data_IF_055998255061
#
_entry.id   IF_055998255061
#
_cell.length_a   1.000
_cell.length_b   1.000
_cell.length_c   1.000
_cell.angle_alpha   90.00
_cell.angle_beta   90.00
_cell.angle_gamma   90.00
#
_symmetry.space_group_name_H-M   'P 1'
#
loop_
_entity.id
_entity.type
_entity.pdbx_description
1 polymer ?
#
# COMPACT_ATOMS: atom_id res chain seq x y z
N UNK A 1 -9.53 -18.63 16.22
CA UNK A 1 -8.75 -17.34 16.16
C UNK A 1 -9.06 -15.95 15.21
N UNK A 2 -9.15 -15.15 15.84
CA UNK A 2 -9.15 -13.86 15.18
C UNK A 2 -8.81 -13.65 13.74
N UNK A 3 -9.48 -13.14 12.58
CA UNK A 3 -8.37 -13.42 11.23
C UNK A 3 -7.37 -12.39 11.24
N UNK A 4 -6.44 -12.35 10.89
CA UNK A 4 -4.50 -11.75 10.75
C UNK A 4 -4.88 -11.10 9.44
N UNK A 5 -4.32 -9.61 9.78
CA UNK A 5 -3.85 -8.65 8.81
C UNK A 5 -3.09 -8.41 8.17
N UNK A 6 -2.05 -8.43 7.69
CA UNK A 6 -0.40 -6.97 7.88
C UNK A 6 -0.73 -6.40 6.81
N UNK A 7 -0.04 -5.00 6.98
CA UNK A 7 0.11 -3.67 6.34
C UNK A 7 1.09 -3.15 6.63
N UNK A 8 1.95 -3.30 5.09
CA UNK A 8 3.27 -2.47 5.09
C UNK A 8 3.04 -0.37 5.46
N UNK A 9 3.71 -0.22 5.82
CA UNK A 9 3.51 1.26 5.54
C UNK A 9 2.46 2.19 6.93
N UNK A 10 2.17 0.72 7.77
CA UNK A 10 1.09 1.35 8.69
C UNK A 10 0.84 1.84 9.76
N UNK A 11 2.13 3.00 9.77
CA UNK A 11 2.45 4.13 10.60
C UNK A 11 1.29 5.00 10.66
N UNK A 12 1.69 5.49 9.06
CA UNK A 12 0.64 6.65 9.13
C UNK A 12 0.02 7.06 7.81
N UNK A 13 -0.90 7.99 7.96
CA UNK A 13 -1.61 7.98 6.38
C UNK A 13 -2.77 6.98 5.75
N UNK A 14 -2.36 6.60 4.30
CA UNK A 14 -3.47 5.25 4.45
C UNK A 14 -3.45 4.26 4.83
N UNK A 15 -1.74 3.80 5.09
CA UNK A 15 -1.60 2.32 6.21
C UNK A 15 -2.29 2.46 7.18
N UNK A 16 -2.35 3.27 8.05
CA UNK A 16 -2.71 3.51 9.47
C UNK A 16 -4.07 3.54 9.52
N UNK A 17 -4.55 4.37 8.51
CA UNK A 17 -6.12 4.27 8.25
C UNK A 17 -6.86 3.08 8.06
N UNK A 18 -6.18 2.14 7.08
CA UNK A 18 -6.48 0.90 6.29
C UNK A 18 -5.92 0.41 8.08
N UNK A 19 -4.80 -0.19 8.60
CA UNK A 19 -4.75 -0.84 9.90
C UNK A 19 -5.62 -0.75 10.63
N UNK A 20 -6.21 0.70 11.29
CA UNK A 20 -7.32 1.08 12.21
C UNK A 20 -8.65 0.42 11.55
N UNK A 21 -9.40 0.40 10.19
CA UNK A 21 -10.27 -0.22 9.70
C UNK A 21 -10.32 -1.58 9.73
N UNK A 22 -9.08 -2.38 9.89
CA UNK A 22 -8.93 -3.82 9.40
C UNK A 22 -9.34 -4.42 11.25
N UNK A 23 -8.82 -3.26 12.14
CA UNK A 23 -8.84 -3.63 13.08
C UNK A 23 -10.15 -3.24 14.11
N UNK A 24 -10.60 -2.66 13.48
CA UNK A 24 -12.57 -2.05 13.36
C UNK A 24 -13.28 -3.71 13.04
N UNK A 25 -13.06 -4.07 11.82
CA UNK A 25 -13.45 -5.16 11.35
C UNK A 25 -13.06 -6.39 12.49
N UNK A 26 -12.40 -6.31 13.44
CA UNK A 26 -12.00 -7.20 13.92
C UNK A 26 -10.65 -8.45 13.79
N UNK A 27 -10.01 -7.71 13.17
CA UNK A 27 -8.54 -8.19 12.77
C UNK A 27 -7.18 -7.76 13.66
N UNK A 28 -7.00 -9.40 14.52
CA UNK A 28 -5.29 -8.90 14.66
C UNK A 28 -4.93 -7.99 13.60
N UNK A 29 -3.58 -7.11 13.78
CA UNK A 29 -3.34 -6.22 12.49
C UNK A 29 -1.89 -6.27 13.09
N UNK A 30 -0.86 -6.62 12.34
CA UNK A 30 0.73 -6.06 12.01
C UNK A 30 0.52 -4.91 11.33
N UNK A 31 1.18 -4.37 11.75
CA UNK A 31 1.99 -2.49 11.35
C UNK A 31 3.48 -3.31 10.72
N UNK A 32 3.61 -2.81 9.85
CA UNK A 32 5.37 -3.13 8.99
C UNK A 32 5.49 -1.36 9.04
N UNK A 33 6.67 -1.24 9.07
CA UNK A 33 7.68 0.12 9.51
C UNK A 33 8.91 0.83 9.78
N UNK A 34 9.59 1.42 9.05
CA UNK A 34 11.13 1.79 9.39
C UNK A 34 11.10 2.12 10.72
N UNK A 35 10.16 3.00 11.28
CA UNK A 35 10.34 4.14 12.70
C UNK A 35 9.64 3.42 13.72
N UNK A 36 10.34 3.17 14.71
CA UNK A 36 9.90 1.81 15.49
C UNK A 36 8.58 3.12 16.55
N UNK A 37 9.08 4.49 16.64
CA UNK A 37 8.26 5.74 17.55
C UNK A 37 6.84 5.83 16.90
N UNK A 38 7.06 5.94 15.44
CA UNK A 38 5.41 6.34 14.45
C UNK A 38 4.77 5.02 14.68
N UNK A 39 5.10 3.79 14.58
CA UNK A 39 4.90 2.54 14.83
C UNK A 39 3.81 2.70 15.79
N UNK A 40 4.88 2.91 17.19
CA UNK A 40 4.50 2.60 18.54
C UNK A 40 3.08 3.55 18.71
N UNK A 41 2.99 4.88 17.82
CA UNK A 41 1.87 5.81 17.95
C UNK A 41 1.15 5.02 17.28
N UNK A 42 0.94 4.41 16.00
CA UNK A 42 -0.54 3.90 15.09
C UNK A 42 -0.63 2.95 16.21
N UNK A 43 -0.47 2.26 16.92
CA UNK A 43 -0.60 0.91 18.08
C UNK A 43 -1.34 1.88 19.20
N UNK A 44 -1.02 2.79 19.63
CA UNK A 44 -1.88 3.80 20.55
C UNK A 44 -3.44 4.44 20.24
N UNK A 45 -2.81 4.62 18.44
CA UNK A 45 -4.54 5.29 17.96
C UNK A 45 -5.33 4.15 17.48
N UNK A 46 -4.43 2.77 16.93
CA UNK A 46 -5.64 2.20 16.02
C UNK A 46 -6.13 0.99 17.40
N UNK A 47 -5.47 0.40 18.38
CA UNK A 47 -5.92 -0.39 19.34
C UNK A 47 -5.02 -1.61 19.86
N UNK A 48 -5.54 -2.44 20.74
CA UNK A 48 -4.56 -3.04 21.53
C UNK A 48 -4.31 -4.91 20.50
N UNK A 49 -5.33 -4.76 19.84
CA UNK A 49 -5.34 -5.71 18.31
C UNK A 49 -4.17 -5.30 17.42
N UNK A 50 -3.26 -4.36 17.82
CA UNK A 50 -2.74 -3.97 16.47
C UNK A 50 -0.88 -4.47 17.40
N UNK A 51 -0.09 -4.87 16.66
CA UNK A 51 1.16 -5.64 16.70
C UNK A 51 2.41 -4.60 15.84
N UNK A 52 3.00 -3.97 16.37
CA UNK A 52 4.09 -3.12 15.25
C UNK A 52 5.50 -4.06 15.53
N UNK A 53 5.84 -3.69 13.79
CA UNK A 53 7.38 -4.58 13.34
C UNK A 53 8.03 -3.81 12.66
N UNK A 54 9.21 -2.85 13.66
CA UNK A 54 10.01 -2.44 12.97
C UNK A 54 10.77 -3.17 11.70
N UNK A 55 10.55 -2.44 10.48
CA UNK A 55 11.47 -3.84 9.68
C UNK A 55 11.64 -2.00 8.09
N UNK A 56 12.72 -2.86 7.04
CA UNK A 56 12.72 -1.80 5.97
C UNK A 56 12.37 -3.36 5.20
N UNK A 57 11.10 -3.14 4.41
CA UNK A 57 10.69 -4.26 3.79
C UNK A 57 11.21 -4.57 2.50
N UNK A 58 11.96 -3.59 2.02
CA UNK A 58 12.70 -3.43 0.89
C UNK A 58 14.23 -3.96 1.43
N UNK A 59 14.77 -4.35 2.32
CA UNK A 59 16.07 -4.96 2.68
C UNK A 59 15.23 -6.29 3.18
N UNK A 60 15.58 -7.66 2.18
CA UNK A 60 15.69 -9.34 2.34
C UNK A 60 16.09 -9.28 3.94
N UNK A 61 17.44 -8.87 4.72
CA UNK A 61 17.76 -9.37 5.55
C UNK A 61 16.28 -8.99 6.92
N UNK A 62 16.07 -7.91 6.93
CA UNK A 62 14.86 -7.42 7.86
C UNK A 62 13.16 -7.83 7.95
N UNK A 63 13.26 -8.96 6.76
CA UNK A 63 11.91 -9.73 6.72
C UNK A 63 11.56 -10.53 8.03
N UNK A 64 12.91 -11.31 8.41
CA UNK A 64 12.76 -12.15 9.79
C UNK A 64 11.53 -12.49 10.29
N UNK A 65 11.87 -10.73 11.18
CA UNK A 65 10.52 -10.33 12.37
C UNK A 65 9.65 -9.77 11.78
N UNK A 66 8.90 -9.51 10.32
CA UNK A 66 7.86 -9.82 9.75
C UNK A 66 6.89 -10.99 10.09
N UNK A 67 8.03 -12.02 9.26
CA UNK A 67 7.73 -14.08 9.31
C UNK A 67 7.30 -14.06 10.86
N UNK A 68 8.27 -13.87 11.64
CA UNK A 68 8.45 -14.20 13.01
C UNK A 68 7.57 -13.47 13.75
N UNK A 69 6.37 -12.24 13.70
CA UNK A 69 5.48 -11.99 14.14
C UNK A 69 4.50 -12.09 13.37
N UNK A 70 3.40 -13.00 12.52
CA UNK A 70 3.00 -13.85 11.83
C UNK A 70 2.82 -15.20 12.76
N UNK A 71 4.00 -15.49 13.27
CA UNK A 71 3.60 -17.14 13.85
C UNK A 71 2.97 -18.30 13.35
N UNK A 72 2.92 -18.54 12.47
CA UNK A 72 2.42 -19.56 11.74
C UNK A 72 1.54 -19.13 11.45
N UNK A 73 0.42 -18.55 11.65
CA UNK A 73 -0.72 -17.59 11.36
C UNK A 73 -1.11 -17.88 9.84
N UNK A 74 -2.47 -17.98 9.90
CA UNK A 74 -2.69 -17.59 8.16
C UNK A 74 -3.11 -16.11 8.26
N UNK A 75 -2.66 -15.56 7.14
CA UNK A 75 -2.99 -14.32 6.87
C UNK A 75 -3.89 -14.08 5.99
N UNK A 76 -4.90 -13.47 6.38
CA UNK A 76 -5.91 -13.25 5.98
C UNK A 76 -6.02 -11.84 4.52
N UNK A 77 -5.36 -11.28 4.99
CA UNK A 77 -5.35 -9.84 4.24
C UNK A 77 -3.72 -9.26 4.31
N UNK A 78 -3.46 -9.15 3.18
CA UNK A 78 -1.80 -8.33 2.87
C UNK A 78 -2.08 -7.09 2.36
N UNK A 79 -1.52 -5.96 3.00
CA UNK A 79 -1.63 -5.14 2.29
C UNK A 79 -0.51 -4.39 1.94
N UNK A 80 -0.14 -4.32 0.80
CA UNK A 80 1.27 -3.71 0.25
C UNK A 80 1.33 -1.96 -0.12
N UNK A 81 1.33 -1.60 1.22
CA UNK A 81 1.51 -0.09 1.28
C UNK A 81 2.17 0.66 0.79
N UNK A 82 3.21 0.52 1.84
CA UNK A 82 4.81 0.90 2.01
C UNK A 82 5.00 1.48 0.49
N UNK A 83 6.01 2.47 0.52
CA UNK A 83 6.24 3.49 -0.39
C UNK A 83 6.77 5.13 -0.43
N UNK A 84 7.20 5.59 -1.70
CA UNK A 84 7.65 6.96 -1.45
C UNK A 84 7.62 7.45 -2.48
N UNK A 85 7.83 8.82 -2.33
CA UNK A 85 8.72 9.53 -3.93
C UNK A 85 9.95 10.13 -3.76
N UNK A 86 10.75 9.74 -4.08
CA UNK A 86 12.09 9.98 -3.85
C UNK A 86 12.40 10.90 -5.07
N UNK A 87 12.40 12.25 -4.89
CA UNK A 87 13.04 12.67 -5.27
C UNK A 87 14.45 13.20 -5.41
N UNK A 88 15.37 14.03 -6.37
CA UNK A 88 16.72 13.99 -5.97
C UNK A 88 16.87 14.96 -7.51
N UNK A 89 18.47 14.41 -7.98
CA UNK A 89 19.32 15.25 -8.87
C UNK A 89 18.83 14.00 -10.02
N UNK A 90 18.82 14.54 -11.33
CA UNK A 90 19.02 14.13 -12.55
C UNK A 90 20.24 15.31 -13.36
N UNK A 91 20.78 16.05 -12.73
CA UNK A 91 21.90 16.50 -13.60
C UNK A 91 23.05 15.31 -14.34
N UNK A 92 23.65 14.59 -13.94
CA UNK A 92 24.21 13.18 -14.50
C UNK A 92 23.25 12.01 -14.80
N UNK A 93 23.74 11.25 -15.89
CA UNK A 93 23.48 9.98 -15.45
C UNK A 93 23.72 8.79 -14.82
N UNK A 94 24.35 9.14 -13.83
CA UNK A 94 24.98 8.62 -12.58
C UNK A 94 23.27 8.83 -11.81
N UNK A 95 23.68 10.08 -11.28
CA UNK A 95 22.23 10.15 -10.07
C UNK A 95 21.10 10.31 -10.86
N UNK A 96 20.31 10.36 -11.76
CA UNK A 96 19.22 9.35 -12.91
C UNK A 96 18.93 8.20 -12.53
N UNK A 97 19.91 7.31 -12.46
CA UNK A 97 20.22 5.87 -12.37
C UNK A 97 19.73 5.92 -10.91
N UNK A 98 20.51 6.21 -9.90
CA UNK A 98 20.26 6.34 -8.72
C UNK A 98 19.11 6.74 -8.17
N UNK A 99 18.51 7.83 -8.55
CA UNK A 99 16.94 8.25 -8.54
C UNK A 99 15.89 6.97 -9.32
N UNK A 100 16.08 6.57 -10.10
CA UNK A 100 15.19 5.52 -10.50
C UNK A 100 15.22 4.26 -9.75
N UNK A 101 16.70 3.28 -8.94
CA UNK A 101 16.44 2.34 -8.28
C UNK A 101 16.18 2.94 -7.02
N UNK A 102 16.12 3.94 -6.30
CA UNK A 102 15.49 4.52 -5.14
C UNK A 102 13.94 4.55 -5.30
N UNK A 103 13.14 4.89 -6.16
CA UNK A 103 11.83 4.31 -6.64
C UNK A 103 11.46 3.16 -6.69
N UNK A 104 12.34 2.06 -7.38
CA UNK A 104 11.80 1.68 -7.75
C UNK A 104 12.22 0.28 -6.22
N UNK A 105 13.54 0.59 -5.74
CA UNK A 105 13.20 -0.16 -3.96
C UNK A 105 12.30 0.21 -3.46
N UNK A 106 11.75 1.48 -2.66
CA UNK A 106 10.85 1.90 -2.22
C UNK A 106 9.84 1.66 -2.77
N UNK A 107 9.32 1.28 -3.52
CA UNK A 107 7.59 1.06 -4.19
C UNK A 107 7.44 -0.25 -4.87
N UNK A 108 8.18 -0.95 -5.51
CA UNK A 108 8.30 -2.04 -5.99
C UNK A 108 8.67 -3.44 -4.84
N UNK A 109 10.32 -3.05 -4.62
CA UNK A 109 10.81 -4.46 -3.55
C UNK A 109 9.87 -4.43 -2.52
N UNK A 110 9.50 -3.03 -1.88
CA UNK A 110 9.25 -3.41 -0.93
C UNK A 110 7.59 -4.26 -1.18
N UNK A 111 7.12 -4.23 -2.08
CA UNK A 111 5.43 -5.02 -2.65
C UNK A 111 6.15 -6.62 -2.76
N UNK A 112 6.94 -6.86 -3.25
CA UNK A 112 7.54 -8.12 -4.06
C UNK A 112 8.29 -9.08 -3.20
N UNK A 113 9.24 -8.59 -2.14
CA UNK A 113 9.62 -9.03 -1.03
C UNK A 113 8.70 -9.22 0.18
N UNK A 114 7.68 -8.73 0.67
CA UNK A 114 6.87 -8.90 1.66
C UNK A 114 6.03 -9.76 1.14
N UNK A 115 5.24 -9.93 -0.09
CA UNK A 115 4.47 -10.25 -0.58
C UNK A 115 5.26 -12.27 -0.54
N UNK A 116 6.50 -12.42 -1.01
CA UNK A 116 7.30 -13.29 -0.94
C UNK A 116 7.20 -14.08 -0.06
N UNK A 117 7.49 -13.70 1.16
CA UNK A 117 7.96 -13.92 2.74
C UNK A 117 6.86 -14.37 2.98
N UNK A 118 5.41 -13.67 3.05
CA UNK A 118 4.60 -13.92 3.59
C UNK A 118 3.82 -14.99 2.59
N UNK A 119 3.72 -15.04 1.30
CA UNK A 119 3.13 -16.30 0.93
C UNK A 119 2.68 -17.71 1.23
N UNK A 120 3.41 -18.12 1.91
CA UNK A 120 3.43 -19.74 2.50
C UNK A 120 1.87 -19.34 3.49
N UNK A 121 2.23 -18.32 4.18
CA UNK A 121 1.24 -17.97 5.19
C UNK A 121 -0.05 -17.50 4.72
N UNK A 122 -0.08 -16.80 3.35
CA UNK A 122 -1.47 -16.39 2.95
C UNK A 122 -2.66 -17.63 3.18
N UNK A 123 -3.98 -17.00 3.65
CA UNK A 123 -5.10 -18.37 4.10
C UNK A 123 -5.43 -19.20 2.93
N UNK A 124 -5.34 -19.85 2.69
CA UNK A 124 -5.79 -20.79 1.34
C UNK A 124 -7.45 -21.63 1.94
N UNK A 125 -8.50 -21.64 1.39
CA UNK A 125 -9.17 -20.30 -0.08
C UNK A 125 -9.01 -19.43 1.20
N UNK A 126 -9.21 -17.99 0.25
CA UNK A 126 -9.89 -16.75 0.89
C UNK A 126 -8.56 -15.39 1.66
N UNK A 127 -7.51 -16.21 1.05
CA UNK A 127 -6.65 -14.99 1.57
C UNK A 127 -6.63 -13.61 0.46
N UNK A 128 -6.51 -12.49 0.69
CA UNK A 128 -6.26 -11.08 -0.08
C UNK A 128 -4.94 -10.63 -0.25
N UNK A 129 -4.74 -10.42 -1.02
CA UNK A 129 -3.68 -9.57 -1.42
C UNK A 129 -4.04 -7.92 -2.45
N UNK A 130 -3.53 -6.62 -1.21
CA UNK A 130 -3.97 -5.66 -2.13
C UNK A 130 -2.64 -5.08 -2.28
N UNK A 131 -2.42 -4.06 -3.58
CA UNK A 131 -0.92 -3.44 -3.71
C UNK A 131 -1.68 -1.53 -3.87
N UNK A 132 -1.01 -0.98 -2.94
CA UNK A 132 -1.44 0.80 -3.41
C UNK A 132 -0.38 1.07 -4.55
N UNK A 133 -0.95 1.41 -5.33
CA UNK A 133 -0.22 1.87 -6.65
C UNK A 133 -0.85 3.83 -6.60
N UNK A 134 -0.76 3.95 -7.52
CA UNK A 134 -1.73 5.37 -7.64
C UNK A 134 -1.54 6.01 -9.03
N UNK A 135 -2.73 7.60 -8.95
CA UNK A 135 -2.71 7.61 -10.33
C UNK A 135 -1.85 7.87 -11.22
N UNK A 136 -0.59 8.42 -10.79
CA UNK A 136 0.41 8.72 -11.10
C UNK A 136 0.92 7.51 -12.49
N UNK A 137 0.89 6.18 -12.07
CA UNK A 137 0.90 4.78 -12.88
C UNK A 137 0.25 5.31 -14.32
N UNK A 138 -0.83 5.89 -14.25
CA UNK A 138 -1.60 5.97 -15.43
C UNK A 138 -1.43 7.22 -16.26
N UNK A 139 -1.40 8.41 -15.63
CA UNK A 139 -1.36 9.64 -16.36
C UNK A 139 0.33 9.82 -16.02
N UNK A 140 0.54 9.45 -15.72
CA UNK A 140 2.39 10.14 -15.53
C UNK A 140 2.78 11.08 -14.91
N UNK A 141 3.47 12.12 -14.75
CA UNK A 141 4.24 13.14 -14.49
C UNK A 141 5.21 13.34 -12.94
N UNK A 142 5.21 11.99 -12.76
CA UNK A 142 6.06 11.88 -11.33
C UNK A 142 7.23 10.95 -11.51
N UNK A 143 7.88 10.56 -12.76
CA UNK A 143 9.18 10.41 -13.62
C UNK A 143 9.39 8.40 -13.04
N UNK A 144 10.50 8.06 -12.36
CA UNK A 144 10.61 7.08 -12.14
C UNK A 144 9.98 6.76 -10.92
N UNK A 145 8.76 7.32 -9.79
CA UNK A 145 7.75 6.95 -9.10
C UNK A 145 6.40 6.88 -9.84
N UNK A 146 6.08 7.19 -11.12
CA UNK A 146 5.22 6.86 -11.86
C UNK A 146 5.71 5.68 -12.86
N UNK A 147 6.53 5.22 -12.97
CA UNK A 147 7.02 4.03 -13.37
C UNK A 147 7.11 2.84 -12.42
N UNK A 148 7.37 3.07 -11.26
CA UNK A 148 7.25 1.91 -10.25
C UNK A 148 5.66 1.85 -9.61
N UNK A 149 5.35 2.92 -9.68
CA UNK A 149 3.91 2.63 -9.13
C UNK A 149 3.02 2.04 -10.44
N UNK A 150 3.53 2.03 -11.75
CA UNK A 150 2.87 1.37 -12.96
C UNK A 150 3.28 -0.32 -12.81
N UNK A 151 4.92 -0.74 -12.61
CA UNK A 151 5.08 -1.89 -12.23
C UNK A 151 4.16 -2.85 -11.18
N UNK A 152 3.56 -1.71 -10.40
CA UNK A 152 2.49 -3.18 -9.69
C UNK A 152 1.49 -3.53 -10.17
N UNK A 153 1.11 -3.13 -11.37
CA UNK A 153 -0.28 -2.93 -12.33
C UNK A 153 0.25 -4.55 -12.71
N UNK A 154 1.68 -4.72 -12.84
CA UNK A 154 2.17 -6.25 -14.02
C UNK A 154 1.81 -6.93 -12.97
N UNK A 155 2.68 -6.76 -11.65
CA UNK A 155 3.05 -7.64 -10.84
C UNK A 155 1.63 -7.83 -10.20
N UNK A 156 0.69 -7.38 -9.93
CA UNK A 156 -1.03 -7.96 -9.82
C UNK A 156 -1.24 -8.54 -10.72
N UNK A 157 -1.22 -8.63 -11.77
CA UNK A 157 -1.56 -9.76 -13.11
C UNK A 157 -1.18 -10.94 -12.70
N UNK A 158 0.41 -11.05 -12.20
CA UNK A 158 1.31 -12.35 -12.32
C UNK A 158 0.57 -13.15 -10.45
N UNK A 159 0.74 -11.99 -9.93
CA UNK A 159 -0.02 -12.66 -8.54
C UNK A 159 -1.54 -13.56 -8.70
N UNK A 160 -2.57 -12.63 -9.21
CA UNK A 160 -3.65 -13.23 -9.20
C UNK A 160 -3.11 -14.32 -10.75
N UNK A 161 -2.81 -14.53 -11.71
CA UNK A 161 -2.70 -15.55 -12.10
C UNK A 161 -1.92 -16.70 -11.61
N UNK A 162 -1.06 -16.74 -10.40
CA UNK A 162 -0.55 -17.62 -9.73
C UNK A 162 -1.33 -18.06 -8.90
N UNK A 163 -2.14 -17.15 -8.04
CA UNK A 163 -2.82 -17.57 -6.71
C UNK A 163 -4.45 -17.44 -6.97
N UNK A 164 -4.68 -17.49 -8.06
CA UNK A 164 -5.99 -17.50 -8.15
C UNK A 164 -6.12 -18.79 -7.69
N UNK A 165 -5.97 -19.67 -8.71
CA UNK A 165 -6.49 -21.35 -8.43
C UNK A 165 -6.74 -21.84 -6.85
N UNK A 166 -5.47 -20.95 -5.90
CA UNK A 166 -5.45 -21.39 -4.74
C UNK A 166 -6.97 -20.71 -3.71
N UNK A 167 -7.74 -20.03 -4.55
CA UNK A 167 -8.90 -18.82 -4.09
C UNK A 167 -8.63 -17.76 -3.17
N UNK A 168 -7.29 -17.31 -3.90
CA UNK A 168 -6.63 -15.86 -3.36
C UNK A 168 -6.64 -15.23 -4.22
N UNK A 169 -7.19 -13.81 -3.88
CA UNK A 169 -7.34 -12.33 -4.88
C UNK A 169 -6.31 -11.51 -4.55
N UNK A 170 -6.20 -11.54 -5.49
CA UNK A 170 -4.93 -10.04 -5.73
C UNK A 170 -5.25 -8.66 -6.46
N UNK A 171 -5.48 -7.81 -6.23
CA UNK A 171 -5.82 -6.08 -6.40
C UNK A 171 -4.84 -5.34 -6.26
N UNK A 172 -4.95 -3.82 -7.24
CA UNK A 172 -4.34 -3.02 -6.68
C UNK A 172 -5.62 -1.70 -6.93
N UNK A 173 -5.39 -0.87 -5.49
CA UNK A 173 -6.25 0.40 -4.98
C UNK A 173 -4.98 1.66 -6.04
N UNK A 174 -5.59 2.40 -6.61
CA UNK A 174 -4.68 3.31 -7.01
C UNK A 174 -5.25 4.65 -6.91
N UNK A 175 -5.13 5.00 -5.48
CA UNK A 175 -5.08 6.67 -5.06
C UNK A 175 -5.07 8.04 -5.95
N UNK A 176 -5.86 8.57 -5.70
CA UNK A 176 -5.82 10.00 -6.40
C UNK A 176 -4.92 10.90 -5.29
N UNK A 177 -5.33 12.32 -5.55
CA UNK A 177 -4.77 13.09 -4.24
C UNK A 177 -5.50 13.08 -2.87
N UNK A 178 -4.43 12.76 -2.12
CA UNK A 178 -5.04 12.43 -0.64
C UNK A 178 -4.28 13.51 0.40
N UNK A 179 -4.97 13.62 1.27
CA UNK A 179 -4.40 14.97 1.96
C UNK A 179 -4.31 13.59 3.25
N UNK A 180 -3.87 14.16 4.68
CA UNK A 180 -3.09 13.91 6.10
C UNK A 180 -2.45 12.23 5.84
N UNK A 181 -1.35 13.09 4.48
CA UNK A 181 -0.42 11.87 4.51
C UNK A 181 0.95 12.52 4.42
N UNK A 182 1.79 11.86 5.49
CA UNK A 182 3.53 12.09 5.54
C UNK A 182 4.01 12.43 3.58
N UNK A 183 3.19 11.91 2.70
CA UNK A 183 3.81 11.62 1.32
C UNK A 183 3.93 13.54 0.58
N UNK A 184 2.90 14.59 1.00
CA UNK A 184 3.25 15.48 0.55
C UNK A 184 3.59 16.70 1.55
N UNK A 185 3.96 15.91 2.69
CA UNK A 185 4.21 16.66 4.04
C UNK A 185 5.65 17.79 3.54
N UNK A 186 5.36 19.10 3.56
CA UNK A 186 6.48 20.03 3.04
C UNK A 186 6.82 20.20 1.69
N UNK A 187 5.84 19.99 0.84
CA UNK A 187 6.20 19.20 -0.63
C UNK A 187 5.17 20.59 -0.73
N UNK A 188 3.55 20.57 -0.29
CA UNK A 188 2.45 20.97 -0.97
C UNK A 188 2.70 22.49 -0.56
N UNK A 189 2.34 23.74 -1.62
CA UNK A 189 1.79 24.65 -1.78
C UNK A 189 0.37 24.91 -1.73
N UNK A 190 -0.23 25.93 -1.09
CA UNK A 190 -1.76 26.09 -1.31
C UNK A 190 -2.46 26.04 -2.72
N UNK A 191 -1.19 26.53 -3.50
CA UNK A 191 -1.82 26.95 -5.42
C UNK A 191 -1.68 25.33 -5.78
N UNK A 192 -0.35 24.46 -5.02
CA UNK A 192 -0.19 22.77 -5.71
C UNK A 192 -1.93 22.18 -4.93
N UNK A 193 -2.28 22.82 -3.78
CA UNK A 193 -3.52 22.17 -3.33
C UNK A 193 -4.95 22.03 -3.91
N UNK A 194 -5.37 23.48 -4.54
CA UNK A 194 -5.99 23.86 -5.10
C UNK A 194 -6.40 23.48 -6.15
N UNK A 195 -4.86 23.27 -7.19
CA UNK A 195 -4.92 22.65 -8.56
C UNK A 195 -4.94 21.04 -8.34
N UNK A 196 -4.81 20.60 -7.47
CA UNK A 196 -5.30 18.97 -7.29
C UNK A 196 -6.46 18.73 -6.91
N UNK A 197 -6.95 19.40 -5.99
CA UNK A 197 -8.58 19.66 -5.72
C UNK A 197 -9.31 19.47 -7.23
N UNK A 198 -9.26 20.80 -8.29
CA UNK A 198 -9.40 21.09 -8.79
C UNK A 198 -9.87 20.08 -10.41
N UNK A 199 -8.90 19.51 -9.77
CA UNK A 199 -8.50 17.79 -10.98
C UNK A 199 -9.47 17.23 -10.71
N UNK A 200 -9.87 16.92 -9.44
CA UNK A 200 -11.12 16.09 -9.44
C UNK A 200 -12.17 16.03 -9.99
N UNK A 201 -13.12 15.34 -10.53
CA UNK A 201 -14.69 15.40 -10.46
C UNK A 201 -15.23 15.74 -8.98
N UNK A 202 -15.33 15.30 -8.09
CA UNK A 202 -15.81 15.29 -6.84
C UNK A 202 -15.56 16.96 -6.23
N UNK A 203 -14.31 17.64 -6.53
CA UNK A 203 -14.09 18.67 -6.31
C UNK A 203 -13.79 18.62 -4.96
N UNK A 204 -12.82 17.32 -3.95
CA UNK A 204 -12.59 17.30 -3.09
C UNK A 204 -11.04 16.60 -3.01
N UNK A 205 -10.54 16.70 -2.02
CA UNK A 205 -9.03 15.79 -2.19
C UNK A 205 -9.49 14.75 -1.49
N UNK A 206 -9.34 13.33 -1.25
CA UNK A 206 -9.43 12.01 -0.56
C UNK A 206 -8.55 12.60 0.52
N UNK A 207 -8.99 11.67 1.50
CA UNK A 207 -8.68 11.74 2.47
C UNK A 207 -8.94 9.82 2.45
N UNK A 208 -7.86 9.39 3.60
CA UNK A 208 -6.93 7.90 4.08
C UNK A 208 -8.04 7.08 4.35
N UNK A 209 -9.54 7.48 4.86
CA UNK A 209 -10.42 6.82 4.88
C UNK A 209 -10.98 6.38 3.94
N UNK A 210 -11.18 7.32 2.94
CA UNK A 210 -11.90 7.02 1.32
C UNK A 210 -10.58 5.79 0.47
N UNK A 211 -9.90 5.51 1.24
CA UNK A 211 -8.58 4.62 0.35
C UNK A 211 -9.03 3.33 1.29
N UNK A 212 -9.35 3.18 2.34
CA UNK A 212 -9.17 2.38 3.46
C UNK A 212 -10.80 1.50 3.52
N UNK A 213 -11.86 2.43 2.64
CA UNK A 213 -12.77 1.33 2.97
C UNK A 213 -12.51 1.05 1.65
N UNK A 214 -12.31 1.44 1.03
CA UNK A 214 -12.11 0.74 -0.83
C UNK A 214 -10.76 -0.80 -0.21
N UNK A 215 -10.02 -0.93 0.56
CA UNK A 215 -9.23 -1.91 0.78
C UNK A 215 -10.55 -2.34 1.98
N UNK A 216 -11.43 -2.10 2.93
CA UNK A 216 -12.23 -3.00 3.37
C UNK A 216 -13.28 -3.79 2.24
N UNK A 217 -13.74 -3.20 0.97
CA UNK A 217 -14.27 -3.66 0.11
C UNK A 217 -13.42 -5.02 -0.22
N UNK A 218 -12.59 -5.17 -0.90
CA UNK A 218 -11.37 -6.12 -1.30
C UNK A 218 -11.40 -6.65 -0.10
N UNK A 219 -11.09 -6.73 0.90
CA UNK A 219 -10.56 -7.75 1.98
C UNK A 219 -12.05 -8.29 2.43
N UNK A 220 -13.56 -7.72 2.12
CA UNK A 220 -14.65 -8.69 2.50
C UNK A 220 -14.90 -9.41 2.01
N UNK A 221 -16.48 -9.97 2.08
CA UNK A 221 -16.72 -11.00 1.01
C UNK A 221 -17.63 -10.13 -0.24
N UNK A 222 -17.27 -8.96 -0.55
CA UNK A 222 -17.87 -8.32 -1.60
C UNK A 222 -16.58 -8.17 -2.93
N UNK A 223 -15.19 -8.56 -2.47
CA UNK A 223 -14.35 -8.60 -2.95
C UNK A 223 -13.75 -10.26 -3.36
N UNK A 224 -14.70 -10.87 -3.04
CA UNK A 224 -14.22 -12.28 -2.95
C UNK A 224 -14.12 -12.78 -4.23
N UNK A 225 -14.94 -12.13 -5.53
CA UNK A 225 -14.55 -12.60 -7.18
C UNK A 225 -14.20 -11.54 -7.88
N UNK A 226 -13.05 -10.34 -6.90
CA UNK A 226 -12.34 -9.24 -7.98
C UNK A 226 -10.86 -9.84 -7.56
N UNK A 227 -10.56 -10.18 -8.96
CA UNK A 227 -8.84 -10.50 -8.79
C UNK A 227 -8.31 -9.75 -10.36
N UNK A 228 -7.14 -9.38 -10.11
CA UNK A 228 -5.97 -9.04 -11.10
C UNK A 228 -6.84 -7.84 -11.36
N UNK A 229 -7.01 -6.67 -10.41
CA UNK A 229 -7.83 -5.08 -10.91
C UNK A 229 -7.34 -4.20 -10.63
N UNK A 230 -6.95 -3.06 -11.33
CA UNK A 230 -6.39 -2.08 -10.64
C UNK A 230 -7.89 -1.08 -10.76
N UNK A 231 -8.19 -0.57 -9.23
CA UNK A 231 -9.37 0.06 -8.85
C UNK A 231 -9.13 0.88 -8.59
N UNK A 232 -9.73 2.43 -9.31
CA UNK A 232 -9.36 3.81 -9.31
C UNK A 232 -10.36 4.22 -7.75
N UNK A 233 -9.31 4.76 -7.08
CA UNK A 233 -9.85 5.56 -5.57
C UNK A 233 -9.20 6.95 -5.47
N UNK A 234 -10.07 7.85 -6.78
CA UNK A 234 -9.12 8.95 -7.30
C UNK A 234 -9.83 10.32 -7.01
N UNK A 235 -11.42 10.20 -7.03
CA UNK A 235 -12.50 11.27 -7.38
C UNK A 235 -12.78 11.88 -8.42
N UNK A 236 -12.48 10.78 -9.39
CA UNK A 236 -12.06 11.23 -11.03
C UNK A 236 -11.48 12.13 -11.48
N UNK A 237 -10.27 12.20 -11.16
CA UNK A 237 -9.23 12.41 -11.58
C UNK A 237 -8.48 11.92 -12.49
N UNK A 238 -8.61 10.30 -12.78
CA UNK A 238 -8.58 9.58 -13.92
C UNK A 238 -9.45 8.77 -13.54
N UNK A 239 -10.17 8.90 -15.15
CA UNK A 239 -11.28 7.72 -15.49
C UNK A 239 -10.99 6.59 -15.34
N UNK A 240 -11.83 5.58 -15.60
CA UNK A 240 -11.33 4.03 -15.95
C UNK A 240 -11.40 4.12 -17.36
N UNK A 241 -10.47 2.81 -17.30
CA UNK A 241 -9.75 2.32 -18.61
C UNK A 241 -9.97 0.21 -18.63
#
# INVERSE_FOLDING_TARGET
MARLAVVSGGGTGIGRATAGMLAGEGYDVIIVGRRPDVLADAVRWIGPQTTAVPADVSDPDQLTPVVEAVAGRPVDVLVNNAGAYIGGDESTPAALAARWRANFESNVLTAVLLTDALRPFLRRPGGRIVLTSSIAAQRGGGGPYSAAKAALHGFVFDLATQLGPEGITANVIAPGYVTDSEFFLGRMTEEGHRSRVAATLMKRAGEPDDIAEAVRWLAGPGGSFVTGQIINVNGGSVLGR
#
